data_IF_243053571518
#
_entry.id   IF_243053571518
#
_cell.length_a   1.000
_cell.length_b   1.000
_cell.length_c   1.000
_cell.angle_alpha   90.00
_cell.angle_beta   90.00
_cell.angle_gamma   90.00
#
_symmetry.space_group_name_H-M   'P 1'
#
loop_
_entity.id
_entity.type
_entity.pdbx_description
1 polymer ?
#
# COMPACT_ATOMS: atom_id res chain seq x y z
N UNK A 1 -31.78 39.82 -9.62
CA UNK A 1 -31.18 39.00 -10.50
C UNK A 1 -30.46 37.83 -9.67
N UNK A 2 -30.47 36.99 -9.12
CA UNK A 2 -30.11 35.93 -9.13
C UNK A 2 -29.09 34.56 -9.87
N UNK A 3 -27.74 35.33 -10.18
CA UNK A 3 -27.26 34.03 -10.71
C UNK A 3 -27.04 32.94 -9.98
N UNK A 4 -27.55 32.08 -11.06
CA UNK A 4 -27.56 30.70 -10.23
C UNK A 4 -25.39 30.11 -10.87
N UNK A 5 -24.56 30.43 -10.05
CA UNK A 5 -23.93 29.54 -10.37
C UNK A 5 -23.90 28.00 -10.56
N UNK A 6 -23.94 27.05 -11.71
CA UNK A 6 -24.27 25.91 -12.06
C UNK A 6 -22.86 25.67 -11.71
N UNK A 7 -22.65 24.98 -10.53
CA UNK A 7 -21.42 24.08 -10.51
C UNK A 7 -21.60 22.91 -11.38
N UNK A 8 -20.89 22.49 -12.62
CA UNK A 8 -20.97 21.51 -13.12
C UNK A 8 -19.94 20.43 -12.52
N UNK A 9 -20.67 19.65 -11.79
CA UNK A 9 -19.84 18.43 -11.70
C UNK A 9 -19.48 17.89 -12.76
N UNK A 10 -18.17 17.67 -12.78
CA UNK A 10 -17.38 16.59 -13.70
C UNK A 10 -17.99 15.48 -13.11
N UNK A 11 -18.51 14.88 -13.90
CA UNK A 11 -18.93 13.41 -13.64
C UNK A 11 -17.69 12.52 -14.09
N UNK A 12 -17.23 12.31 -12.83
CA UNK A 12 -15.68 11.24 -12.96
C UNK A 12 -16.13 9.80 -13.99
N UNK A 13 -15.80 9.79 -15.18
CA UNK A 13 -16.20 8.71 -16.07
C UNK A 13 -15.07 7.55 -15.49
N UNK A 14 -14.98 6.66 -15.04
CA UNK A 14 -14.01 5.55 -14.83
C UNK A 14 -13.83 4.94 -15.92
N UNK A 15 -12.29 5.30 -16.81
CA UNK A 15 -12.14 4.33 -18.21
C UNK A 15 -11.69 3.16 -17.75
N UNK A 16 -11.10 2.63 -16.91
CA UNK A 16 -10.61 1.92 -16.41
C UNK A 16 -11.24 0.96 -14.96
N UNK A 17 -11.09 -0.36 -15.16
CA UNK A 17 -11.44 -1.03 -13.69
C UNK A 17 -10.50 -0.78 -12.32
N UNK A 18 -11.54 -0.70 -11.54
CA UNK A 18 -10.53 -0.14 -10.43
C UNK A 18 -10.28 -1.15 -9.13
N UNK A 19 -10.18 -1.35 -8.70
CA UNK A 19 -9.31 -2.12 -7.66
C UNK A 19 -8.53 -1.44 -6.36
N UNK A 20 -9.18 -2.11 -4.82
CA UNK A 20 -8.39 -1.23 -3.86
C UNK A 20 -7.26 -2.40 -3.60
N UNK A 21 -6.16 -2.20 -3.78
CA UNK A 21 -5.19 -3.14 -2.70
C UNK A 21 -4.68 -2.52 -1.72
N UNK A 22 -3.35 -2.94 -1.18
CA UNK A 22 -2.50 -2.34 -0.27
C UNK A 22 -1.32 -3.61 0.53
N UNK A 23 -0.46 -3.06 1.07
CA UNK A 23 0.59 -3.60 2.04
C UNK A 23 0.32 -3.64 3.06
N UNK A 24 1.07 -5.12 3.53
CA UNK A 24 0.87 -5.39 4.88
C UNK A 24 1.95 -6.41 5.14
N UNK A 25 2.29 -6.35 6.64
CA UNK A 25 3.55 -7.15 6.74
C UNK A 25 4.14 -6.79 8.22
N UNK A 26 5.31 -7.56 8.36
CA UNK A 26 6.08 -6.99 9.94
C UNK A 26 6.58 -5.38 9.01
N UNK A 27 6.90 -4.71 10.43
CA UNK A 27 7.81 -3.25 10.55
C UNK A 27 9.15 -3.73 9.60
N UNK A 28 9.32 -2.82 9.16
CA UNK A 28 10.88 -2.85 8.53
C UNK A 28 10.57 -3.68 7.13
N UNK A 29 10.08 -4.50 6.87
CA UNK A 29 9.81 -5.98 5.58
C UNK A 29 9.95 -4.96 4.33
N UNK A 30 9.81 -3.45 4.51
CA UNK A 30 9.86 -2.71 3.23
C UNK A 30 8.40 -2.52 2.70
N UNK A 31 7.33 -2.76 3.32
CA UNK A 31 5.89 -1.90 2.54
C UNK A 31 6.16 -0.84 1.45
N UNK A 32 6.40 0.64 3.33
CA UNK A 32 6.38 1.58 2.10
C UNK A 32 7.24 1.97 0.78
N UNK A 33 8.77 1.17 1.06
CA UNK A 33 9.18 1.23 -0.53
C UNK A 33 8.95 0.45 -1.63
N UNK A 34 8.19 -0.88 -1.29
CA UNK A 34 7.69 -0.95 -2.14
C UNK A 34 6.43 -0.49 -2.98
N UNK A 35 5.52 0.20 -1.69
CA UNK A 35 4.84 1.02 -2.63
C UNK A 35 5.61 2.17 -3.60
N UNK A 36 6.54 3.45 -2.83
CA UNK A 36 7.17 4.09 -3.84
C UNK A 36 7.78 3.57 -4.83
N UNK A 37 8.30 2.34 -4.74
CA UNK A 37 8.89 1.74 -6.60
C UNK A 37 7.74 1.12 -7.21
N UNK A 38 6.68 0.92 -6.99
CA UNK A 38 5.79 0.77 -7.55
C UNK A 38 4.89 1.93 -8.45
N UNK A 39 4.97 3.22 -8.01
CA UNK A 39 4.34 4.29 -8.23
C UNK A 39 5.74 5.16 -9.18
N UNK A 40 6.70 5.19 -8.72
CA UNK A 40 8.20 5.25 -9.78
C UNK A 40 8.35 4.58 -10.51
N UNK A 41 7.68 3.09 -10.72
CA UNK A 41 8.20 2.26 -12.12
C UNK A 41 7.03 2.39 -12.94
N UNK A 42 5.79 2.42 -12.62
CA UNK A 42 4.65 3.04 -13.29
C UNK A 42 5.21 4.54 -13.87
N UNK A 43 5.41 5.10 -13.79
CA UNK A 43 5.67 6.61 -14.12
C UNK A 43 6.65 6.36 -15.37
N UNK A 44 7.99 5.69 -14.21
CA UNK A 44 9.41 5.79 -15.84
C UNK A 44 8.99 4.68 -17.06
N UNK A 45 8.28 3.90 -16.83
CA UNK A 45 7.68 2.67 -18.27
C UNK A 45 7.13 3.40 -18.89
N UNK A 46 5.51 3.73 -18.29
CA UNK A 46 4.16 3.78 -18.73
C UNK A 46 3.78 5.26 -18.98
N UNK A 47 4.59 6.30 -18.07
CA UNK A 47 4.50 8.06 -18.69
C UNK A 47 3.16 8.52 -17.43
N UNK A 48 2.58 7.41 -16.46
CA UNK A 48 1.16 7.59 -16.12
C UNK A 48 1.31 7.76 -14.05
N UNK A 49 0.56 8.44 -14.27
CA UNK A 49 0.72 9.15 -13.07
C UNK A 49 1.42 9.82 -12.56
N UNK A 50 1.75 10.67 -11.30
CA UNK A 50 2.92 10.87 -11.08
C UNK A 50 3.80 9.65 -9.74
N UNK A 51 5.53 10.26 -9.66
CA UNK A 51 5.97 8.97 -9.05
C UNK A 51 5.73 10.06 -7.86
N UNK A 52 5.48 8.81 -6.82
CA UNK A 52 5.68 8.87 -5.60
C UNK A 52 6.68 9.10 -4.33
N UNK A 53 7.75 10.22 -4.12
CA UNK A 53 8.93 9.83 -3.30
C UNK A 53 8.16 8.75 -1.19
N UNK A 54 9.21 8.03 -1.25
CA UNK A 54 9.15 7.82 -0.04
C UNK A 54 8.57 8.57 1.31
N UNK A 55 9.21 9.58 1.27
CA UNK A 55 8.73 10.41 2.23
C UNK A 55 7.29 11.09 2.49
N UNK A 56 6.99 11.52 0.94
CA UNK A 56 5.45 11.60 0.62
C UNK A 56 4.15 10.45 1.02
N UNK A 57 4.47 9.69 0.87
CA UNK A 57 4.11 8.42 1.87
C UNK A 57 3.51 8.94 3.28
N UNK A 58 4.75 8.85 3.77
CA UNK A 58 4.27 8.85 5.02
C UNK A 58 5.09 10.63 5.55
N UNK A 59 3.76 10.84 5.67
CA UNK A 59 3.96 12.60 5.73
C UNK A 59 3.83 12.78 7.52
N UNK A 60 3.70 12.25 8.66
CA UNK A 60 3.82 12.72 9.87
C UNK A 60 4.91 12.68 10.22
N UNK A 61 5.36 13.86 10.74
CA UNK A 61 6.62 14.04 11.34
C UNK A 61 7.07 13.10 12.18
N UNK A 62 6.11 12.29 12.85
CA UNK A 62 6.39 11.37 13.59
C UNK A 62 7.14 9.90 12.89
N UNK A 63 5.84 10.09 12.26
CA UNK A 63 6.32 8.92 11.16
C UNK A 63 8.13 8.88 10.45
N UNK A 64 8.05 10.30 9.92
CA UNK A 64 9.34 10.24 9.59
C UNK A 64 10.81 10.42 10.66
N UNK A 65 10.40 10.72 11.65
CA UNK A 65 11.31 10.85 12.59
C UNK A 65 11.86 9.34 13.40
N UNK A 66 10.52 8.57 13.17
CA UNK A 66 10.97 6.97 13.73
C UNK A 66 11.24 5.82 12.54
N UNK A 67 11.02 6.42 11.07
CA UNK A 67 11.46 5.35 10.19
C UNK A 67 10.05 4.85 9.97
N UNK A 68 8.91 4.58 10.56
CA UNK A 68 7.74 3.61 10.75
C UNK A 68 6.51 4.64 10.38
N UNK A 69 5.38 3.76 9.78
CA UNK A 69 4.38 3.91 9.29
C UNK A 69 3.33 4.21 10.23
N UNK A 70 2.65 4.65 10.73
CA UNK A 70 1.82 5.20 11.88
C UNK A 70 0.46 5.10 11.54
N UNK A 71 -0.02 5.67 10.59
CA UNK A 71 -1.16 6.13 9.87
C UNK A 71 -1.46 4.99 8.39
N UNK A 72 -2.92 5.06 7.87
CA UNK A 72 -2.99 4.52 6.63
C UNK A 72 -2.67 5.38 5.67
N UNK A 73 -1.16 4.99 4.32
CA UNK A 73 -1.95 6.21 3.42
C UNK A 73 -2.53 5.72 2.37
N UNK A 74 -2.67 6.51 1.51
CA UNK A 74 -3.50 6.45 0.51
C UNK A 74 -2.62 6.80 -0.73
N UNK A 75 -2.26 6.11 -2.07
CA UNK A 75 -1.52 6.32 -3.04
C UNK A 75 -2.95 5.93 -4.36
N UNK A 76 -2.70 6.52 -5.19
CA UNK A 76 -3.68 6.18 -6.31
C UNK A 76 -2.37 5.81 -7.51
N UNK A 77 -2.79 4.80 -8.66
CA UNK A 77 -1.66 5.07 -9.66
C UNK A 77 -2.90 3.95 -10.70
N UNK A 78 -1.95 4.27 -12.02
CA UNK A 78 -2.56 3.19 -13.19
C UNK A 78 -1.98 2.69 -13.74
N UNK A 79 -2.18 1.30 -14.09
CA UNK A 79 -1.69 0.67 -15.39
C UNK A 79 -1.87 0.96 -16.79
N UNK A 80 -1.62 0.40 -17.60
CA UNK A 80 -2.57 -0.09 -19.01
C UNK A 80 -4.05 -0.62 -19.16
N UNK A 81 -3.93 -0.84 -17.90
CA UNK A 81 -5.39 -1.60 -17.93
C UNK A 81 -6.19 -1.69 -16.42
N UNK A 82 -6.08 -0.60 -16.10
CA UNK A 82 -6.39 -0.82 -14.27
C UNK A 82 -6.25 0.39 -13.94
N UNK A 83 -6.83 1.03 -13.20
CA UNK A 83 -6.65 2.05 -11.78
C UNK A 83 -6.93 1.27 -10.87
N UNK A 84 -5.23 1.41 -9.59
CA UNK A 84 -5.48 1.25 -8.28
C UNK A 84 -5.40 2.55 -7.22
N UNK A 85 -6.47 2.05 -6.17
CA UNK A 85 -5.88 2.74 -5.32
C UNK A 85 -5.69 1.98 -3.84
N UNK A 86 -4.29 2.40 -3.85
CA UNK A 86 -3.28 1.27 -2.76
C UNK A 86 -3.24 2.20 -1.44
N UNK A 87 -3.35 1.38 -0.53
CA UNK A 87 -3.32 1.24 1.29
C UNK A 87 -2.12 0.70 1.70
N UNK A 88 -1.18 1.62 2.47
CA UNK A 88 0.32 1.81 2.85
C UNK A 88 -0.36 1.14 4.02
N UNK A 89 -1.00 -0.17 4.81
CA UNK A 89 -0.52 -0.51 5.85
C UNK A 89 0.50 -0.08 7.14
N UNK A 90 0.36 0.23 8.63
CA UNK A 90 0.91 0.29 9.58
C UNK A 90 1.57 -1.06 9.57
N UNK A 91 2.83 -0.98 10.36
CA UNK A 91 3.06 -3.21 10.47
C UNK A 91 3.08 -3.05 11.81
N UNK A 92 3.36 -1.71 12.74
CA UNK A 92 3.89 -2.09 14.17
C UNK A 92 2.67 -2.29 14.85
N UNK A 93 2.80 -3.29 15.88
CA UNK A 93 1.53 -4.16 16.60
C UNK A 93 0.71 -2.81 17.52
N UNK A 94 1.27 -1.44 17.92
CA UNK A 94 0.54 -1.04 18.51
C UNK A 94 -0.26 0.45 17.63
N UNK A 95 -0.45 -0.27 16.09
CA UNK A 95 -1.29 0.55 15.46
C UNK A 95 -1.99 -0.55 14.65
N UNK A 96 -2.39 -1.86 15.82
CA UNK A 96 -3.46 -2.99 14.38
C UNK A 96 -4.96 -2.07 14.20
N UNK A 97 -5.08 -0.79 14.75
CA UNK A 97 -6.52 -0.76 14.84
C UNK A 97 -6.47 0.34 13.10
N UNK A 98 -5.90 0.88 12.60
CA UNK A 98 -4.89 1.64 11.35
C UNK A 98 -5.07 0.66 10.44
N UNK A 99 -4.32 -0.58 10.50
CA UNK A 99 -4.16 -1.80 9.72
C UNK A 99 -5.69 -2.45 9.61
N UNK A 100 -6.29 -2.80 10.62
CA UNK A 100 -7.93 -3.05 10.13
C UNK A 100 -8.69 -2.20 9.40
N UNK A 101 -8.25 -0.74 9.20
CA UNK A 101 -9.46 0.03 8.87
C UNK A 101 -9.17 0.01 7.52
N UNK A 102 -7.54 0.05 7.29
CA UNK A 102 -7.22 0.08 5.56
C UNK A 102 -7.43 -1.44 5.08
N UNK A 103 -7.25 -2.61 5.69
CA UNK A 103 -7.37 -3.74 5.13
C UNK A 103 -8.82 -4.27 5.00
N UNK A 104 -10.11 -3.51 5.69
CA UNK A 104 -11.38 -3.77 5.67
C UNK A 104 -11.67 -3.05 4.05
N UNK A 105 -10.89 -2.25 3.41
CA UNK A 105 -10.99 -1.66 1.59
C UNK A 105 -10.51 -2.13 1.17
N UNK A 106 -9.80 -3.22 1.43
CA UNK A 106 -8.92 -4.02 0.28
C UNK A 106 -9.49 -4.99 -0.52
N UNK A 107 -10.00 -4.64 -1.64
CA UNK A 107 -10.10 -6.21 -2.71
C UNK A 107 -8.97 -7.33 -2.51
N UNK A 108 -7.47 -7.07 -2.34
CA UNK A 108 -6.58 -7.81 -2.45
C UNK A 108 -5.45 -7.17 -1.70
N UNK A 109 -4.84 -7.88 -0.73
CA UNK A 109 -3.77 -7.29 -0.20
C UNK A 109 -2.17 -8.14 -0.29
N UNK A 110 -0.74 -7.25 -0.39
CA UNK A 110 0.06 -7.78 -0.79
C UNK A 110 1.09 -7.99 0.44
N UNK A 111 1.18 -9.16 0.81
CA UNK A 111 1.89 -9.52 2.15
C UNK A 111 3.29 -9.36 1.74
N UNK A 112 4.24 -8.50 2.57
CA UNK A 112 5.34 -7.77 2.14
C UNK A 112 5.95 -8.73 3.78
N UNK A 113 7.20 -9.93 3.15
CA UNK A 113 8.10 -10.56 3.88
C UNK A 113 9.54 -10.26 3.51
N UNK A 114 10.33 -9.62 4.57
CA UNK A 114 11.61 -9.58 4.14
C UNK A 114 12.27 -10.96 4.21
N UNK A 115 13.40 -11.79 3.28
CA UNK A 115 13.75 -12.90 2.93
C UNK A 115 15.43 -13.27 4.07
N UNK A 116 15.39 -12.36 4.93
CA UNK A 116 16.24 -12.05 6.15
C UNK A 116 15.86 -12.48 6.99
N UNK A 117 14.57 -12.41 7.35
CA UNK A 117 14.15 -12.44 8.74
C UNK A 117 12.42 -13.25 8.94
N UNK A 118 11.64 -13.90 7.45
CA UNK A 118 11.08 -14.80 7.03
C UNK A 118 9.73 -14.07 7.95
N UNK A 119 8.93 -14.79 8.02
CA UNK A 119 7.69 -14.52 8.70
C UNK A 119 7.55 -14.29 10.65
N UNK A 120 7.45 -12.93 10.47
CA UNK A 120 7.76 -12.60 11.74
C UNK A 120 6.05 -12.53 12.39
N UNK A 121 6.11 -12.16 13.77
CA UNK A 121 4.94 -12.09 14.52
C UNK A 121 3.41 -11.42 14.34
N UNK A 122 3.72 -9.69 13.41
CA UNK A 122 3.35 -8.94 12.83
C UNK A 122 2.84 -9.60 11.95
N UNK A 123 3.72 -10.49 10.52
CA UNK A 123 2.80 -11.36 9.49
C UNK A 123 1.98 -11.88 9.88
N UNK A 124 2.24 -12.65 11.02
CA UNK A 124 0.92 -13.78 11.40
C UNK A 124 -0.52 -13.45 11.97
N UNK A 125 -0.31 -11.73 12.41
CA UNK A 125 -1.25 -11.60 13.02
C UNK A 125 -2.09 -10.68 11.62
N UNK A 126 -1.45 -9.97 10.88
CA UNK A 126 -1.49 -8.86 9.77
C UNK A 126 -2.41 -9.99 8.54
N UNK A 127 -2.02 -11.22 8.51
CA UNK A 127 -2.99 -12.30 7.76
C UNK A 127 -4.37 -12.94 8.72
N UNK A 128 -4.04 -13.07 9.55
CA UNK A 128 -5.56 -13.23 10.47
C UNK A 128 -6.63 -12.46 10.32
N UNK A 129 -5.76 -11.25 10.65
CA UNK A 129 -6.97 -9.72 10.88
C UNK A 129 -7.23 -9.77 9.13
N UNK A 130 -6.73 -9.80 8.37
CA UNK A 130 -6.97 -9.28 6.58
C UNK A 130 -8.17 -10.59 6.26
N UNK A 131 -7.86 -11.91 6.92
CA UNK A 131 -9.08 -13.29 6.79
C UNK A 131 -10.48 -12.70 7.50
N UNK A 132 -10.01 -11.95 8.62
CA UNK A 132 -10.96 -11.30 9.64
C UNK A 132 -12.18 -10.32 8.52
N UNK A 133 -11.94 -8.93 8.48
CA UNK A 133 -11.91 -8.38 7.41
C UNK A 133 -12.43 -8.81 5.79
N UNK A 134 -12.16 -9.86 5.88
CA UNK A 134 -12.71 -10.07 4.51
C UNK A 134 -11.91 -9.82 3.19
N UNK A 135 -10.57 -9.47 3.34
CA UNK A 135 -9.85 -9.59 2.47
C UNK A 135 -9.17 -10.74 1.34
N UNK A 136 -10.25 -10.82 0.28
CA UNK A 136 -10.54 -12.49 -0.50
C UNK A 136 -8.76 -12.65 -0.71
N UNK A 137 -8.24 -11.97 -1.11
CA UNK A 137 -6.73 -12.42 -2.17
C UNK A 137 -5.44 -11.92 -1.14
N UNK A 138 -4.63 -12.54 -1.08
CA UNK A 138 -3.44 -12.32 -0.41
C UNK A 138 -2.04 -12.91 -1.50
N UNK A 139 -1.75 -11.89 -1.84
CA UNK A 139 -0.40 -12.29 -2.55
C UNK A 139 0.98 -11.96 -1.91
N UNK A 140 1.99 -12.99 -1.74
CA UNK A 140 3.09 -12.88 -1.05
C UNK A 140 4.52 -12.42 -1.80
N UNK A 141 5.11 -11.11 -1.54
CA UNK A 141 5.38 -10.64 -2.39
C UNK A 141 7.11 -11.04 -1.16
N UNK A 142 8.37 -11.51 -1.92
CA UNK A 142 9.29 -11.83 -0.94
C UNK A 142 10.42 -10.75 -0.94
N UNK A 143 10.98 -9.79 -0.62
CA UNK A 143 11.85 -8.88 -0.41
C UNK A 143 13.49 -8.85 0.15
N UNK A 144 14.07 -8.10 -0.59
CA UNK A 144 15.52 -8.28 0.45
C UNK A 144 16.09 -9.64 0.38
N UNK A 145 16.07 -10.25 -0.95
CA UNK A 145 16.44 -11.29 -1.51
C UNK A 145 17.91 -11.37 -1.95
N UNK A 146 18.38 -9.83 -2.48
CA UNK A 146 19.51 -9.84 -2.18
C UNK A 146 20.62 -9.67 -0.92
N UNK A 147 20.03 -9.46 0.04
CA UNK A 147 20.67 -9.77 1.10
C UNK A 147 20.99 -10.95 1.78
N UNK A 148 20.60 -11.98 1.21
CA UNK A 148 20.75 -13.84 1.53
C UNK A 148 21.56 -14.15 0.55
N UNK A 149 22.62 -14.39 1.02
CA UNK A 149 23.89 -15.05 0.49
C UNK A 149 23.29 -17.00 0.16
N UNK A 150 22.45 -17.17 0.55
CA UNK A 150 21.86 -18.87 0.34
C UNK A 150 20.79 -18.99 -0.44
N UNK A 151 20.87 -19.57 -1.45
CA UNK A 151 20.17 -19.76 -2.12
C UNK A 151 18.92 -21.00 -1.74
N UNK A 152 19.52 -21.89 -0.88
CA UNK A 152 18.50 -22.86 -0.38
C UNK A 152 17.65 -22.68 1.22
N UNK A 153 16.88 -21.23 1.10
CA UNK A 153 15.69 -20.35 1.97
C UNK A 153 14.50 -20.51 1.45
#
# INVERSE_FOLDING_TARGET
MRRLCRFLEEKFVRTKPHMNIGTIGHVDHGKTTLTAAITKTLHDRYQIGAAVDFENIDKAPEERERGITISTAHVEYETPNRHYAHVDCPGHADYVKNMITGAAQMDGAILVVAATDGPMAQTREHILLSRQVGVPYIVVFMNKCDMVEDEEL
#
